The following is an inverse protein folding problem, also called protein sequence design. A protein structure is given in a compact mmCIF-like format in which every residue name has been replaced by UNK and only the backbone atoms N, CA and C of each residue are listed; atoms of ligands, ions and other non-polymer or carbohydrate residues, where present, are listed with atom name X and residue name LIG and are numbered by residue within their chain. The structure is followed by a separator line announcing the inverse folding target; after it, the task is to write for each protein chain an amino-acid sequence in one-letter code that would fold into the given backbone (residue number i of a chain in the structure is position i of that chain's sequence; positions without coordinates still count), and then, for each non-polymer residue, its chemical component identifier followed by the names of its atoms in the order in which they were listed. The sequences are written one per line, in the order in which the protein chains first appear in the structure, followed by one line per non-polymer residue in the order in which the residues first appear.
data_IF_896927264349
#
_entry.id   IF_896927264349
#
_cell.length_a   1.000
_cell.length_b   1.000
_cell.length_c   1.000
_cell.angle_alpha   90.00
_cell.angle_beta   90.00
_cell.angle_gamma   90.00
#
_symmetry.space_group_name_H-M   'P 1'
#
loop_
_entity.id
_entity.type
_entity.pdbx_description
1 polymer ?
#
# COMPACT_ATOMS: atom_id res chain seq x y z
N UNK A 1 0.93 -14.29 10.24
CA UNK A 1 0.79 -13.17 10.99
C UNK A 1 -0.22 -12.36 10.54
N UNK A 2 -0.50 -11.21 11.62
CA UNK A 2 -2.31 -10.83 10.91
C UNK A 2 -1.93 -9.28 11.24
N UNK A 3 -2.05 -8.47 10.46
CA UNK A 3 -1.91 -6.92 10.31
C UNK A 3 -3.33 -6.50 10.34
N UNK A 4 -3.25 -5.23 11.24
CA UNK A 4 -4.70 -4.54 11.29
C UNK A 4 -4.33 -3.32 9.97
N UNK A 5 -5.65 -3.20 9.37
CA UNK A 5 -5.11 -2.03 7.78
C UNK A 5 -5.86 -0.95 8.10
N UNK A 6 -5.60 -0.13 7.92
CA UNK A 6 -5.98 1.35 8.24
C UNK A 6 -6.07 2.12 6.78
N UNK A 7 -6.81 3.11 6.91
CA UNK A 7 -7.53 4.06 5.78
C UNK A 7 -5.82 4.95 5.57
N UNK A 8 -5.57 5.14 4.16
CA UNK A 8 -4.66 5.80 3.92
C UNK A 8 -5.29 6.52 2.62
N UNK A 9 -4.63 7.88 1.93
CA UNK A 9 -4.00 8.25 0.91
C UNK A 9 -2.92 7.32 0.03
N UNK A 10 -3.40 7.71 -1.08
CA UNK A 10 -1.40 6.83 -1.97
C UNK A 10 -0.31 7.67 -1.85
N UNK A 11 -0.77 9.40 -1.36
CA UNK A 11 0.36 9.97 -0.71
C UNK A 11 0.98 9.31 0.54
N UNK A 12 0.22 9.21 1.48
CA UNK A 12 0.66 8.63 3.27
C UNK A 12 1.25 7.26 2.74
N UNK A 13 0.70 6.45 2.11
CA UNK A 13 1.02 4.92 2.03
C UNK A 13 2.74 5.18 1.31
N UNK A 14 2.80 5.82 0.50
CA UNK A 14 4.04 6.17 -0.61
C UNK A 14 5.26 6.54 0.67
N UNK A 15 4.77 7.42 1.77
CA UNK A 15 5.43 8.29 2.54
C UNK A 15 5.87 6.89 4.08
N UNK A 16 4.82 6.15 4.10
CA UNK A 16 5.46 5.00 4.97
C UNK A 16 6.21 4.04 4.64
N UNK A 17 5.82 3.51 3.31
CA UNK A 17 6.68 2.55 2.70
C UNK A 17 8.20 3.35 2.26
N UNK A 18 8.08 4.59 1.93
CA UNK A 18 9.71 4.72 1.90
C UNK A 18 10.61 5.05 2.96
N UNK A 19 9.79 5.32 4.00
CA UNK A 19 10.36 5.66 5.53
C UNK A 19 11.08 4.18 6.35
N UNK A 20 10.43 3.19 5.96
CA UNK A 20 10.64 1.87 6.24
C UNK A 20 11.49 0.60 5.84
N UNK A 21 11.96 1.40 4.34
CA UNK A 21 12.79 0.42 4.02
C UNK A 21 12.17 -0.56 3.49
N UNK A 22 10.57 -1.11 3.96
CA UNK A 22 9.59 -2.41 3.33
C UNK A 22 9.58 -2.25 2.29
N UNK A 23 9.60 -3.44 1.31
CA UNK A 23 9.24 -4.09 -0.16
C UNK A 23 8.05 -3.45 -0.41
N UNK A 24 7.01 -3.63 0.13
CA UNK A 24 5.27 -3.44 0.25
C UNK A 24 4.84 -2.77 1.20
N UNK A 25 3.61 -2.10 1.03
CA UNK A 25 3.05 -1.64 2.45
C UNK A 25 0.92 -2.17 2.13
N UNK A 26 0.37 -3.10 3.25
CA UNK A 26 -1.16 -3.34 3.05
C UNK A 26 -1.72 -2.31 3.77
N UNK A 27 -2.52 -1.15 2.81
CA UNK A 27 -3.69 -0.18 3.71
C UNK A 27 -5.12 -0.85 2.73
N UNK A 28 -6.01 0.04 3.44
CA UNK A 28 -7.29 0.45 2.83
C UNK A 28 -7.15 1.84 1.99
N UNK A 29 -7.51 1.85 0.86
CA UNK A 29 -7.79 2.87 0.41
C UNK A 29 -8.95 4.16 0.64
N UNK A 30 -8.54 5.32 0.83
CA UNK A 30 -9.45 6.52 1.91
C UNK A 30 -10.56 6.64 1.32
N UNK A 31 -10.62 6.43 -0.21
CA UNK A 31 -11.89 6.96 -1.28
C UNK A 31 -12.71 5.98 -0.96
N UNK A 32 -12.29 4.41 -1.40
CA UNK A 32 -13.17 3.27 -1.93
C UNK A 32 -13.38 2.73 -0.84
N UNK A 33 -12.28 2.62 0.66
CA UNK A 33 -12.02 1.23 1.57
C UNK A 33 -11.63 0.04 0.74
N UNK A 34 -11.34 -0.30 -0.05
CA UNK A 34 -10.68 -1.11 -0.90
C UNK A 34 -9.45 -1.67 -0.51
N UNK A 35 -8.78 -2.73 -0.30
CA UNK A 35 -7.61 -3.34 -0.39
C UNK A 35 -6.30 -3.07 -0.84
N UNK A 36 -5.54 -2.32 -0.19
CA UNK A 36 -4.75 -1.78 -1.60
C UNK A 36 -3.26 -2.03 -1.12
N UNK A 37 -2.17 -2.49 -2.14
CA UNK A 37 -1.57 -3.38 -1.65
C UNK A 37 -0.17 -1.90 -2.74
N UNK A 38 0.95 -1.30 -2.29
CA UNK A 38 1.82 -0.41 -2.61
C UNK A 38 3.09 -1.09 -2.40
N UNK A 39 3.92 -1.48 -3.68
CA UNK A 39 4.87 -2.23 -3.92
C UNK A 39 6.07 -1.02 -4.56
N UNK A 40 7.50 -1.31 -3.28
CA UNK A 40 8.46 -0.89 -4.23
C UNK A 40 9.13 -1.85 -4.96
N UNK A 41 9.15 -1.30 -6.65
CA UNK A 41 9.79 -2.15 -7.70
C UNK A 41 11.56 -1.96 -7.57
N UNK A 42 11.80 -2.92 -8.46
CA UNK A 42 13.78 -3.12 -8.18
C UNK A 42 13.95 -1.40 -8.48
N UNK A 43 13.50 -1.01 -9.87
CA UNK A 43 13.77 0.37 -10.32
C UNK A 43 13.56 1.25 -9.48
N UNK A 44 13.10 1.26 -8.33
CA UNK A 44 12.61 2.44 -7.59
C UNK A 44 11.26 3.01 -8.05
N UNK A 45 10.88 2.30 -8.68
CA UNK A 45 9.07 2.94 -9.04
C UNK A 45 8.08 2.64 -7.87
N UNK A 46 7.03 2.99 -7.59
CA UNK A 46 6.45 2.77 -6.84
C UNK A 46 5.39 2.26 -7.90
N UNK A 47 4.31 0.83 -6.93
CA UNK A 47 2.88 0.93 -7.93
C UNK A 47 1.90 0.26 -6.88
N UNK A 48 0.79 0.29 -6.96
CA UNK A 48 0.11 -0.12 -6.49
C UNK A 48 -1.19 -0.93 -6.91
N UNK A 49 -1.31 -2.34 -6.32
CA UNK A 49 -2.39 -3.36 -6.34
C UNK A 49 -3.37 -3.51 -5.97
N UNK A 50 -4.32 -3.44 -6.87
CA UNK A 50 -6.00 -3.61 -6.43
C UNK A 50 -6.33 -4.92 -6.26
N UNK A 51 -6.52 -5.80 -5.59
CA UNK A 51 -6.91 -7.24 -5.24
C UNK A 51 -8.33 -7.32 -5.91
N UNK A 52 -8.85 -8.14 -7.03
CA UNK A 52 -10.01 -8.31 -7.24
C UNK A 52 -10.91 -9.48 -6.48
N UNK A 53 -11.48 -9.73 -5.51
CA UNK A 53 -12.46 -10.63 -4.39
C UNK A 53 -13.50 -11.26 -5.55
N UNK A 54 -13.11 -12.62 -5.90
CA UNK A 54 -14.44 -12.82 -6.73
C UNK A 54 -15.67 -12.97 -5.75
#
# INVERSE_FOLDING_TARGET
MRLKLRPMSVSEASSELLADSQPFLVYLDEDSGEIHIMVKRADGSLAVIEPVIP
#
